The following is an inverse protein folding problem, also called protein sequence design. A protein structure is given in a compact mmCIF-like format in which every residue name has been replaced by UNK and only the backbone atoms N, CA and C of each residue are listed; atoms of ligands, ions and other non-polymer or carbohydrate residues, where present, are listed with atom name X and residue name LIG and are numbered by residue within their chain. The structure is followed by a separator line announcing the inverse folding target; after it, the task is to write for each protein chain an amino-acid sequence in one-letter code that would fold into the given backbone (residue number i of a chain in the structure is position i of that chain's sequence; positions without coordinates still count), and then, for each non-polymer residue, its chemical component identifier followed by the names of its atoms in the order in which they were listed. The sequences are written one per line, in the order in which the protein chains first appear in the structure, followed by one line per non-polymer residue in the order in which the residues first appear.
data_IF_402597949201
#
_entry.id   IF_402597949201
#
_cell.length_a   1.000
_cell.length_b   1.000
_cell.length_c   1.000
_cell.angle_alpha   90.00
_cell.angle_beta   90.00
_cell.angle_gamma   90.00
#
_symmetry.space_group_name_H-M   'P 1'
#
loop_
_entity.id
_entity.type
_entity.pdbx_description
1 polymer ?
#
# COMPACT_ATOMS: atom_id res chain seq x y z
N UNK A 1 15.14 12.07 -8.97
CA UNK A 1 14.51 10.73 -9.30
C UNK A 1 15.31 9.50 -8.72
N UNK A 2 14.50 8.61 -8.29
CA UNK A 2 15.13 7.31 -7.83
C UNK A 2 15.44 6.25 -8.38
N UNK A 3 16.59 5.68 -8.67
CA UNK A 3 16.88 4.35 -9.35
C UNK A 3 16.77 3.20 -9.37
N UNK A 4 15.95 2.01 -9.80
CA UNK A 4 15.90 0.83 -9.08
C UNK A 4 17.19 0.01 -9.73
N UNK A 5 17.91 0.31 -10.79
CA UNK A 5 19.39 -0.39 -10.59
C UNK A 5 20.24 -0.67 -9.58
N UNK A 6 20.99 -1.32 -9.07
CA UNK A 6 21.70 -1.57 -8.18
C UNK A 6 20.81 -1.41 -6.52
N UNK A 7 19.80 -1.40 -6.39
CA UNK A 7 19.50 -1.37 -5.19
C UNK A 7 18.61 -2.68 -5.02
N UNK A 8 18.48 -2.44 -3.21
CA UNK A 8 17.89 -3.61 -2.27
C UNK A 8 16.52 -2.76 -1.84
N UNK A 9 15.17 -3.64 -2.79
CA UNK A 9 14.10 -3.29 -2.70
C UNK A 9 13.42 -4.24 -1.32
N UNK A 10 12.23 -3.92 -0.31
CA UNK A 10 12.24 -4.64 0.58
C UNK A 10 9.90 -4.23 -0.01
N UNK A 11 9.58 -5.59 0.03
CA UNK A 11 7.73 -5.17 -0.53
C UNK A 11 7.13 -6.69 0.68
N UNK A 12 6.38 -5.84 1.70
CA UNK A 12 5.62 -6.36 2.02
C UNK A 12 4.41 -6.62 1.65
N UNK A 13 3.66 -8.06 2.10
CA UNK A 13 2.28 -8.79 1.00
C UNK A 13 3.40 -9.25 0.14
N UNK A 14 4.69 -8.98 -0.64
CA UNK A 14 5.23 -9.33 -1.83
C UNK A 14 5.02 -10.41 -2.24
N UNK A 15 4.42 -11.70 -1.60
CA UNK A 15 4.14 -12.98 -2.22
C UNK A 15 2.47 -13.12 -3.43
N UNK A 16 2.24 -12.33 -3.53
CA UNK A 16 0.65 -12.39 -4.20
C UNK A 16 0.32 -11.04 -4.69
N UNK A 17 -0.70 -11.18 -5.56
CA UNK A 17 -1.30 -9.61 -5.87
C UNK A 17 -0.33 -8.59 -6.10
N UNK A 18 -0.42 -7.40 -5.95
CA UNK A 18 0.18 -5.87 -6.59
C UNK A 18 1.25 -6.05 -6.25
N UNK A 19 1.96 -6.57 -4.70
CA UNK A 19 2.79 -6.78 -4.36
C UNK A 19 4.32 -7.44 -5.26
N UNK A 20 3.96 -9.21 -5.67
CA UNK A 20 4.47 -9.58 -6.09
C UNK A 20 4.52 -9.12 -7.73
N UNK A 21 3.58 -8.48 -8.45
CA UNK A 21 3.94 -7.98 -9.60
C UNK A 21 4.75 -5.99 -9.56
N UNK A 22 5.07 -5.89 -8.80
CA UNK A 22 5.79 -4.65 -8.33
C UNK A 22 7.00 -5.28 -8.29
N UNK A 23 7.51 -6.52 -7.32
CA UNK A 23 8.74 -6.97 -7.45
C UNK A 23 8.98 -7.33 -8.73
N UNK A 24 8.14 -7.94 -9.83
CA UNK A 24 8.67 -8.70 -10.43
C UNK A 24 9.12 -7.62 -12.13
N UNK A 25 8.56 -6.23 -11.75
CA UNK A 25 8.65 -4.92 -12.57
C UNK A 25 10.27 -4.50 -12.17
N UNK A 26 10.37 -4.51 -10.25
CA UNK A 26 11.34 -4.04 -9.95
C UNK A 26 13.15 -4.97 -10.60
N UNK A 27 12.51 -5.96 -10.36
CA UNK A 27 13.80 -7.08 -10.89
C UNK A 27 14.03 -6.86 -12.60
N UNK A 28 13.15 -6.55 -13.31
CA UNK A 28 13.33 -6.43 -14.73
C UNK A 28 13.95 -4.79 -14.80
N UNK A 29 13.98 -4.10 -14.28
CA UNK A 29 14.63 -2.89 -13.54
C UNK A 29 16.06 -3.00 -13.36
N UNK A 30 16.37 -4.05 -12.53
CA UNK A 30 18.13 -4.06 -12.42
C UNK A 30 17.80 -3.62 -10.48
N UNK A 31 17.29 -3.92 -10.18
CA UNK A 31 17.16 -3.98 -8.79
C UNK A 31 18.16 -5.27 -7.92
N UNK A 32 19.31 -5.36 -7.25
CA UNK A 32 20.26 -6.18 -6.76
C UNK A 32 19.77 -7.04 -5.87
N UNK A 33 18.91 -6.50 -5.05
CA UNK A 33 18.13 -7.92 -4.82
C UNK A 33 16.51 -7.37 -3.92
N UNK A 34 15.60 -8.86 -4.39
CA UNK A 34 14.26 -7.94 -4.51
C UNK A 34 13.87 -8.92 -3.17
N UNK A 35 13.94 -8.45 -1.76
CA UNK A 35 13.55 -9.11 -0.21
C UNK A 35 11.60 -9.52 -0.54
N UNK A 36 11.34 -9.93 0.07
CA UNK A 36 9.59 -10.47 0.36
C UNK A 36 9.51 -10.57 1.30
N UNK A 37 8.51 -9.90 2.14
CA UNK A 37 7.86 -10.37 3.34
C UNK A 37 6.63 -10.60 3.15
N UNK A 38 6.25 -12.21 3.49
CA UNK A 38 4.73 -12.27 3.66
C UNK A 38 4.70 -12.88 4.42
N UNK A 39 2.77 -13.27 5.01
CA UNK A 39 2.76 -14.11 5.85
C UNK A 39 2.20 -15.99 5.35
N UNK A 40 2.42 -15.86 4.04
CA UNK A 40 1.94 -17.61 4.03
C UNK A 40 3.61 -17.71 2.92
N UNK A 41 3.95 -18.70 3.37
CA UNK A 41 5.08 -19.38 3.17
C UNK A 41 4.97 -20.25 1.78
N UNK A 42 4.12 -20.69 1.08
CA UNK A 42 3.87 -21.72 0.17
C UNK A 42 4.34 -20.57 -0.95
N UNK A 43 2.89 -18.93 -0.59
CA UNK A 43 3.38 -18.09 -1.65
C UNK A 43 4.78 -17.15 -1.51
N UNK A 44 5.72 -17.94 -0.82
CA UNK A 44 6.56 -16.97 -0.63
C UNK A 44 7.71 -17.91 -1.42
N UNK A 45 8.01 -19.06 -1.30
CA UNK A 45 8.46 -20.48 -2.40
C UNK A 45 7.88 -20.08 -3.47
N UNK A 46 6.52 -20.41 -4.00
CA UNK A 46 6.80 -20.23 -5.24
C UNK A 46 6.39 -18.75 -5.97
N UNK A 47 6.31 -17.45 -5.53
CA UNK A 47 6.97 -16.08 -6.23
C UNK A 47 8.52 -16.36 -5.82
N UNK A 48 9.84 -16.86 -5.11
CA UNK A 48 10.73 -16.76 -4.64
C UNK A 48 11.33 -17.69 -6.76
N UNK A 49 10.47 -19.00 -6.54
CA UNK A 49 11.25 -19.62 -7.91
C UNK A 49 10.48 -18.86 -8.88
N UNK A 50 9.54 -18.70 -9.06
CA UNK A 50 9.19 -17.84 -10.37
C UNK A 50 10.20 -16.55 -10.78
N UNK A 51 10.52 -15.75 -9.72
CA UNK A 51 10.68 -14.13 -10.04
C UNK A 51 12.56 -14.71 -10.17
N UNK A 52 13.19 -15.67 -9.80
CA UNK A 52 14.43 -15.60 -9.22
C UNK A 52 15.17 -16.09 -11.06
N UNK A 53 14.26 -16.15 -11.91
CA UNK A 53 14.80 -15.73 -13.33
C UNK A 53 15.07 -14.31 -13.58
N UNK A 54 14.85 -13.55 -12.70
CA UNK A 54 15.00 -12.29 -13.12
C UNK A 54 15.71 -11.47 -12.49
N UNK A 55 16.48 -11.82 -11.48
CA UNK A 55 17.63 -11.22 -10.37
C UNK A 55 17.51 -11.95 -8.97
N UNK A 56 18.20 -11.98 -8.22
CA UNK A 56 18.08 -12.11 -6.67
C UNK A 56 17.03 -11.90 -5.91
N UNK A 57 16.46 -13.41 -5.47
CA UNK A 57 14.64 -13.02 -4.72
C UNK A 57 15.47 -13.23 -3.13
N UNK A 58 15.31 -12.89 -1.90
CA UNK A 58 15.17 -12.99 -1.00
C UNK A 58 13.65 -13.71 0.05
N UNK A 59 13.12 -14.20 0.22
CA UNK A 59 11.55 -14.29 0.55
C UNK A 59 12.06 -14.73 2.18
N UNK A 60 11.04 -13.80 3.30
CA UNK A 60 10.98 -14.43 4.66
C UNK A 60 9.71 -14.58 4.67
N UNK A 61 9.21 -15.63 5.96
CA UNK A 61 8.04 -15.60 6.30
C UNK A 61 7.75 -14.28 7.35
N UNK A 62 6.83 -13.48 7.12
CA UNK A 62 7.09 -12.32 9.02
C UNK A 62 5.76 -11.83 8.72
N UNK A 63 4.94 -12.28 9.74
CA UNK A 63 4.00 -11.43 10.46
C UNK A 63 4.28 -9.82 10.75
N UNK A 64 4.01 -9.08 9.75
CA UNK A 64 4.10 -7.61 10.12
C UNK A 64 3.41 -6.86 11.14
N UNK A 65 2.19 -7.84 11.75
CA UNK A 65 1.33 -7.10 12.66
C UNK A 65 2.45 -7.09 13.85
N UNK A 66 2.84 -7.91 14.10
CA UNK A 66 3.62 -8.87 15.53
C UNK A 66 5.51 -7.39 15.31
N UNK A 67 5.69 -6.26 16.26
CA UNK A 67 6.74 -5.65 16.27
C UNK A 67 7.85 -6.75 16.30
N UNK A 68 8.02 -7.53 17.45
CA UNK A 68 8.97 -8.14 18.04
C UNK A 68 9.42 -8.74 16.27
N UNK A 69 8.32 -9.79 15.77
CA UNK A 69 9.31 -10.49 14.84
C UNK A 69 9.40 -9.29 13.65
N UNK A 70 8.99 -8.00 13.48
CA UNK A 70 9.70 -7.22 12.70
C UNK A 70 10.84 -6.65 12.91
N UNK A 71 11.25 -6.42 13.81
CA UNK A 71 12.31 -6.20 14.93
C UNK A 71 13.69 -7.25 14.29
N UNK A 72 13.40 -8.47 14.57
CA UNK A 72 14.11 -9.53 14.66
C UNK A 72 14.60 -10.05 12.90
N UNK A 73 13.34 -10.26 11.97
CA UNK A 73 13.70 -10.05 10.69
C UNK A 73 14.17 -9.38 9.69
N UNK A 74 14.35 -7.81 10.63
CA UNK A 74 15.30 -6.75 9.84
C UNK A 74 16.33 -7.19 10.54
N UNK A 75 16.75 -7.42 11.39
CA UNK A 75 17.88 -7.20 12.41
C UNK A 75 18.34 -8.95 11.24
N UNK A 76 17.80 -9.44 10.73
CA UNK A 76 18.02 -10.89 10.15
C UNK A 76 18.94 -10.51 8.51
N UNK A 77 17.85 -9.63 8.30
CA UNK A 77 17.95 -8.75 6.42
C UNK A 77 19.08 -8.11 6.86
N UNK A 78 19.71 -7.99 7.28
CA UNK A 78 20.46 -6.48 7.79
C UNK A 78 22.19 -7.02 8.02
N UNK A 79 22.04 -8.44 7.99
CA UNK A 79 23.26 -9.68 8.49
C UNK A 79 23.19 -10.25 6.70
N UNK A 80 22.15 -10.38 6.30
CA UNK A 80 22.06 -11.13 5.07
C UNK A 80 21.68 -10.13 3.62
N UNK A 81 21.52 -9.11 3.47
CA UNK A 81 21.73 -8.24 2.51
C UNK A 81 22.34 -6.83 3.00
N UNK A 82 22.60 -6.12 4.21
CA UNK A 82 23.36 -5.09 4.33
C UNK A 82 22.43 -4.15 4.77
N UNK A 83 21.34 -3.43 3.84
CA UNK A 83 20.28 -2.49 3.83
C UNK A 83 19.26 -2.18 2.81
N UNK A 84 18.49 -1.85 2.86
CA UNK A 84 17.22 -1.55 1.85
C UNK A 84 17.03 -0.33 1.49
N UNK A 85 17.36 -0.37 0.16
CA UNK A 85 17.27 1.01 -0.04
C UNK A 85 15.51 1.67 -0.43
N UNK A 86 14.41 0.83 -0.76
CA UNK A 86 13.23 1.06 -1.34
C UNK A 86 12.36 0.35 -0.46
N UNK A 87 11.35 0.65 0.25
CA UNK A 87 10.40 0.17 1.25
C UNK A 87 9.19 0.34 0.15
N UNK A 88 8.20 -0.78 0.27
CA UNK A 88 6.71 -0.99 -0.23
C UNK A 88 6.43 -1.38 0.70
N UNK A 89 5.76 -0.90 1.68
CA UNK A 89 4.77 -1.14 2.33
C UNK A 89 3.46 -1.27 1.97
N UNK A 90 3.25 -3.05 1.64
CA UNK A 90 1.95 -3.19 0.54
C UNK A 90 0.99 -3.93 0.86
N UNK A 91 1.47 -5.17 2.69
CA UNK A 91 1.02 -5.42 2.97
C UNK A 91 -0.54 -5.01 3.36
N UNK A 92 -1.89 -5.93 3.81
CA UNK A 92 -2.95 -5.27 3.69
C UNK A 92 -4.61 -6.21 3.90
N UNK A 93 -5.32 -6.20 4.42
CA UNK A 93 -6.59 -6.76 4.59
C UNK A 93 -7.74 -6.10 4.37
N UNK A 94 -8.94 -6.98 4.27
CA UNK A 94 -10.33 -6.52 4.12
C UNK A 94 -10.93 -7.09 4.96
N UNK A 95 -11.66 -7.42 6.52
CA UNK A 95 -12.07 -8.55 7.24
C UNK A 95 -13.26 -8.14 7.00
N UNK A 96 -14.24 -7.25 6.48
CA UNK A 96 -15.62 -7.36 6.89
C UNK A 96 -15.80 -6.57 5.80
N UNK A 97 -17.50 -6.93 5.28
CA UNK A 97 -18.55 -6.05 4.53
C UNK A 97 -19.64 -5.87 4.89
N UNK A 98 -19.71 -5.00 6.39
CA UNK A 98 -20.89 -5.11 7.48
C UNK A 98 -20.91 -3.39 7.81
N UNK A 99 -22.22 -3.50 8.11
CA UNK A 99 -22.19 -1.78 9.02
C UNK A 99 -21.45 -1.87 10.10
N UNK A 100 -21.04 -0.87 10.64
CA UNK A 100 -20.34 -0.88 11.45
C UNK A 100 -21.04 -1.57 13.23
N UNK A 101 -21.84 -1.68 13.27
CA UNK A 101 -22.75 -2.21 14.56
C UNK A 101 -22.96 -3.76 14.44
N UNK A 102 -22.03 -4.05 13.73
CA UNK A 102 -22.17 -6.02 13.31
C UNK A 102 -20.39 -6.12 13.26
N UNK A 103 -19.79 -5.17 13.09
CA UNK A 103 -18.28 -5.24 13.34
C UNK A 103 -17.49 -5.34 14.48
N UNK A 104 -16.93 -6.92 14.55
CA UNK A 104 -16.32 -7.47 15.59
C UNK A 104 -15.59 -6.69 16.11
N UNK A 105 -14.79 -6.80 17.20
CA UNK A 105 -13.64 -6.38 18.11
C UNK A 105 -12.14 -6.78 17.14
N UNK A 106 -12.31 -7.95 17.00
CA UNK A 106 -11.27 -8.63 16.67
C UNK A 106 -11.58 -7.98 14.74
N UNK A 107 -11.96 -8.18 14.19
CA UNK A 107 -12.19 -7.23 12.49
C UNK A 107 -11.28 -5.93 13.19
N UNK A 108 -11.57 -4.96 13.69
CA UNK A 108 -11.04 -3.73 14.06
C UNK A 108 -9.65 -4.04 14.39
N UNK A 109 -9.50 -4.80 15.33
CA UNK A 109 -7.97 -4.99 15.60
C UNK A 109 -7.21 -5.42 15.00
N UNK A 110 -7.66 -6.35 13.90
CA UNK A 110 -6.65 -6.80 13.33
C UNK A 110 -6.74 -5.86 11.85
N UNK A 111 -7.71 -5.50 11.27
CA UNK A 111 -7.74 -4.41 10.16
C UNK A 111 -6.63 -2.98 10.59
N UNK A 112 -7.17 -2.65 11.55
CA UNK A 112 -5.93 -1.65 12.45
C UNK A 112 -4.71 -1.64 12.39
N UNK A 113 -4.45 -2.91 12.96
CA UNK A 113 -2.90 -3.70 12.89
C UNK A 113 -2.10 -3.82 11.58
N UNK A 114 -2.78 -4.62 11.08
CA UNK A 114 -2.50 -5.02 9.71
C UNK A 114 -1.87 -3.91 8.29
N UNK A 115 -3.14 -2.88 8.45
CA UNK A 115 -2.92 -1.94 7.26
C UNK A 115 -2.45 -0.45 7.52
N UNK A 116 -3.10 -0.12 9.41
CA UNK A 116 -2.12 0.98 9.48
C UNK A 116 -1.03 1.16 10.41
N UNK A 117 -0.90 -0.39 11.47
CA UNK A 117 -0.11 -0.14 12.24
C UNK A 117 1.53 -0.89 12.04
N UNK A 118 1.05 -1.69 11.36
CA UNK A 118 2.37 -2.62 10.91
C UNK A 118 3.08 -1.88 9.40
N UNK A 119 2.79 -1.66 8.61
CA UNK A 119 3.40 0.37 8.01
C UNK A 119 4.63 0.96 8.83
N UNK A 120 3.76 1.14 10.22
CA UNK A 120 4.84 1.83 10.55
C UNK A 120 5.99 1.11 11.48
N UNK A 121 5.25 0.33 11.95
CA UNK A 121 6.60 -0.76 12.90
C UNK A 121 8.01 -1.19 12.03
N UNK A 122 6.80 -2.00 10.58
CA UNK A 122 8.55 -1.86 9.42
C UNK A 122 9.09 -0.59 9.39
N UNK A 123 8.45 0.43 8.90
CA UNK A 123 8.86 1.87 9.08
C UNK A 123 10.11 2.52 9.56
N UNK A 124 9.93 2.24 11.01
CA UNK A 124 10.57 2.32 12.22
C UNK A 124 12.18 1.45 12.65
N UNK A 125 11.86 0.36 11.73
CA UNK A 125 13.20 -0.51 11.75
C UNK A 125 13.92 0.03 10.81
N UNK A 126 13.72 0.58 9.79
CA UNK A 126 13.81 1.01 8.21
C UNK A 126 14.83 2.29 8.48
N UNK A 127 13.76 3.07 8.60
CA UNK A 127 13.84 4.39 8.51
C UNK A 127 15.40 5.13 8.98
N UNK A 128 15.34 4.42 10.03
CA UNK A 128 16.89 5.24 11.30
C UNK A 128 18.28 4.68 10.45
N UNK A 129 18.47 3.70 9.40
CA UNK A 129 19.29 3.40 8.47
C UNK A 129 19.42 4.20 7.45
N UNK A 130 18.63 4.75 6.69
CA UNK A 130 18.38 5.48 5.66
C UNK A 130 18.79 6.96 5.90
N UNK A 131 17.99 7.38 6.72
CA UNK A 131 18.25 8.77 7.55
C UNK A 131 20.33 8.97 7.82
N UNK A 132 20.17 7.83 8.27
CA UNK A 132 21.98 7.53 8.50
C UNK A 132 22.85 8.20 7.47
N UNK A 133 22.03 7.45 6.36
CA UNK A 133 22.45 6.79 5.02
C UNK A 133 22.36 8.60 3.97
N UNK A 134 21.41 9.03 4.90
CA UNK A 134 20.36 10.54 4.00
C UNK A 134 20.48 9.71 2.42
N UNK A 135 19.76 8.57 2.15
CA UNK A 135 19.23 8.24 1.13
C UNK A 135 17.90 6.82 1.41
N UNK A 136 17.35 6.91 0.52
CA UNK A 136 16.06 5.85 0.51
C UNK A 136 14.43 6.29 0.23
N UNK A 137 13.79 5.54 0.23
CA UNK A 137 12.42 5.33 -0.45
C UNK A 137 11.53 4.84 0.50
N UNK A 138 10.22 4.89 1.30
CA UNK A 138 9.21 4.66 1.40
C UNK A 138 8.09 4.75 0.96
N UNK A 139 7.42 3.73 0.37
CA UNK A 139 6.21 3.70 -0.18
C UNK A 139 5.06 3.02 0.86
N UNK A 140 3.80 3.80 0.61
CA UNK A 140 2.40 3.25 1.71
C UNK A 140 1.99 3.07 0.44
N UNK A 141 1.11 1.58 0.13
CA UNK A 141 -0.35 1.80 -0.01
C UNK A 141 -1.31 2.17 1.04
N UNK A 142 -1.65 3.18 0.89
CA UNK A 142 -3.16 3.68 1.26
C UNK A 142 -4.27 2.95 0.23
N UNK A 143 -5.37 4.06 -0.32
CA UNK A 143 -6.23 3.22 -1.13
C UNK A 143 -7.32 4.65 -1.20
N UNK A 144 -8.39 4.93 -1.99
CA UNK A 144 -9.35 5.73 -2.64
C UNK A 144 -10.18 5.51 -1.27
N UNK A 145 -10.39 4.86 -0.77
CA UNK A 145 -10.83 4.43 0.99
C UNK A 145 -10.66 5.16 1.49
N UNK A 146 -9.36 5.51 1.68
CA UNK A 146 -8.49 6.34 2.50
C UNK A 146 -8.86 8.08 2.51
N UNK A 147 -9.56 8.55 1.17
CA UNK A 147 -10.02 9.76 1.08
C UNK A 147 -11.44 9.79 1.10
N UNK A 148 -12.12 8.80 0.91
CA UNK A 148 -13.73 8.68 0.72
C UNK A 148 -14.53 7.87 1.55
N UNK A 149 -15.44 8.43 2.20
CA UNK A 149 -16.50 7.72 3.06
C UNK A 149 -16.92 6.25 1.85
N UNK A 150 -17.06 5.70 2.26
CA UNK A 150 -17.22 4.17 2.05
C UNK A 150 -18.49 2.81 2.95
N UNK A 151 -19.43 2.90 2.48
CA UNK A 151 -20.59 2.23 4.12
C UNK A 151 -19.90 0.63 3.44
N UNK A 152 -19.73 0.00 4.85
CA UNK A 152 -19.84 -1.20 4.93
C UNK A 152 -18.01 -1.67 4.89
N UNK A 153 -16.89 -0.84 4.78
CA UNK A 153 -15.99 -0.34 5.06
C UNK A 153 -15.31 0.10 5.65
N UNK A 154 -16.22 0.61 6.91
CA UNK A 154 -15.38 1.60 7.80
C UNK A 154 -14.69 1.78 8.82
N UNK A 155 -13.93 0.57 8.76
CA UNK A 155 -12.54 0.49 9.76
C UNK A 155 -11.57 0.18 8.57
N UNK A 156 -11.58 -0.66 7.44
CA UNK A 156 -11.04 -0.56 6.32
C UNK A 156 -10.34 0.99 5.78
N UNK A 157 -11.28 2.22 6.11
CA UNK A 157 -11.51 3.24 5.63
C UNK A 157 -10.63 3.70 6.09
N UNK A 158 -11.07 3.75 7.55
CA UNK A 158 -10.35 4.27 8.98
C UNK A 158 -8.56 4.13 8.97
N UNK A 159 -8.59 2.61 8.57
CA UNK A 159 -6.75 2.53 8.54
C UNK A 159 -6.25 2.74 7.11
N UNK A 160 -7.04 3.10 6.14
CA UNK A 160 -6.40 3.55 5.07
C UNK A 160 -6.19 5.43 5.14
N UNK A 161 -6.96 6.32 5.75
CA UNK A 161 -7.16 7.38 6.21
C UNK A 161 -6.29 7.83 7.17
N UNK A 162 -5.70 6.71 8.15
CA UNK A 162 -4.49 6.62 9.17
C UNK A 162 -3.04 6.77 8.83
N UNK A 163 -2.96 5.81 7.46
CA UNK A 163 -1.75 6.02 6.44
C UNK A 163 -1.48 6.98 5.56
N UNK A 164 -2.21 7.50 5.42
CA UNK A 164 -2.06 8.52 4.20
C UNK A 164 -1.65 9.95 5.33
N UNK A 165 -2.37 9.68 6.30
CA UNK A 165 -2.25 11.23 7.03
C UNK A 165 -0.84 10.72 7.88
N UNK A 166 -0.81 9.36 8.38
CA UNK A 166 1.28 9.35 8.83
C UNK A 166 1.98 9.44 7.77
N UNK A 167 2.13 8.84 6.68
CA UNK A 167 3.37 8.99 5.41
C UNK A 167 3.12 10.69 5.24
N UNK A 168 2.08 11.25 5.11
CA UNK A 168 2.35 13.21 4.75
C UNK A 168 2.97 13.69 6.17
N UNK A 169 2.93 13.30 8.04
CA UNK A 169 3.50 13.50 8.61
C UNK A 169 5.16 12.97 8.25
N UNK A 170 5.37 11.96 8.67
CA UNK A 170 6.57 11.69 7.66
C UNK A 170 7.64 12.12 6.84
N UNK A 171 7.05 11.97 6.04
CA UNK A 171 7.27 13.06 4.64
C UNK A 171 7.98 14.71 4.99
N UNK A 172 6.74 15.57 6.17
CA UNK A 172 7.45 16.70 6.46
C UNK A 172 8.56 16.67 7.58
N UNK A 173 8.14 15.29 8.20
CA UNK A 173 9.53 15.67 9.67
C UNK A 173 10.88 15.19 8.78
N UNK A 174 11.03 14.24 7.65
CA UNK A 174 11.99 14.26 6.90
C UNK A 174 12.55 15.54 6.45
N UNK A 175 11.81 16.38 5.84
CA UNK A 175 12.06 17.64 4.50
C UNK A 175 12.44 18.99 5.85
N UNK A 176 11.84 19.08 7.32
CA UNK A 176 12.71 19.59 8.54
C UNK A 176 13.44 19.39 8.96
N UNK A 177 14.38 17.76 8.15
CA UNK A 177 15.55 17.73 8.86
C UNK A 177 16.54 17.09 7.52
N UNK A 178 16.04 18.17 6.66
CA UNK A 178 16.25 17.96 5.52
C UNK A 178 17.44 17.06 4.91
N UNK A 179 16.65 15.93 5.33
CA UNK A 179 16.94 14.51 4.85
C UNK A 179 16.72 14.19 3.40
N UNK A 180 17.04 13.63 2.61
CA UNK A 180 16.88 13.03 1.17
C UNK A 180 15.71 11.94 1.10
N UNK A 181 15.71 11.32 2.18
CA UNK A 181 14.99 9.91 1.92
C UNK A 181 13.76 10.74 1.77
N UNK A 182 12.69 9.80 0.58
CA UNK A 182 11.43 10.40 0.26
C UNK A 182 10.47 9.22 0.52
N UNK A 183 9.28 9.73 0.73
CA UNK A 183 7.98 8.89 0.88
C UNK A 183 6.96 9.49 -0.05
N UNK A 184 6.78 8.16 -0.73
CA UNK A 184 5.38 7.66 -1.56
C UNK A 184 4.04 7.52 -1.24
N UNK A 185 3.00 8.35 -1.07
CA UNK A 185 1.81 7.33 -0.90
C UNK A 185 1.02 7.59 -1.95
N UNK A 186 0.31 5.89 -1.75
CA UNK A 186 -0.34 5.68 -3.53
C UNK A 186 -2.01 5.48 -2.85
N UNK A 187 -2.67 5.83 -3.77
CA UNK A 187 -4.48 5.65 -3.51
C UNK A 187 -4.74 4.98 -4.43
N UNK A 188 -5.13 3.47 -4.63
CA UNK A 188 -5.68 3.08 -5.71
C UNK A 188 -7.16 3.19 -5.10
N UNK A 189 -7.93 3.09 -6.02
CA UNK A 189 -9.34 2.81 -6.47
C UNK A 189 -9.35 0.81 -6.38
N UNK A 190 -9.97 0.11 -7.04
CA UNK A 190 -10.29 -1.26 -6.46
C UNK A 190 -9.35 -1.69 -7.91
N UNK A 191 -9.17 -2.92 -7.15
CA UNK A 191 -8.24 -3.46 -8.03
C UNK A 191 -8.74 -5.40 -8.22
N UNK A 192 -8.38 -5.39 -9.86
CA UNK A 192 -8.49 -7.29 -9.71
C UNK A 192 -7.54 -7.86 -9.71
N UNK A 193 -7.54 -7.59 -7.66
CA UNK A 193 -6.74 -8.86 -7.72
C UNK A 193 -7.21 -9.85 -6.36
N UNK A 194 -8.70 -10.18 -6.63
CA UNK A 194 -9.10 -11.12 -5.35
C UNK A 194 -9.52 -10.42 -4.14
N UNK A 195 -9.20 -9.49 -3.83
CA UNK A 195 -9.14 -8.84 -2.29
C UNK A 195 -10.47 -8.43 -2.30
N UNK A 196 -10.81 -8.03 -3.63
CA UNK A 196 -12.15 -7.01 -4.02
C UNK A 196 -13.23 -7.87 -4.35
N UNK A 197 -13.18 -8.92 -4.71
CA UNK A 197 -13.76 -9.76 -5.89
C UNK A 197 -15.62 -9.47 -5.01
N UNK A 198 -16.48 -9.53 -6.12
CA UNK A 198 -17.77 -9.16 -5.83
C UNK A 198 -17.81 -7.77 -5.82
N UNK A 199 -17.00 -6.67 -6.29
CA UNK A 199 -17.17 -5.17 -5.76
C UNK A 199 -17.89 -5.04 -7.57
N UNK A 200 -18.89 -3.98 -7.42
CA UNK A 200 -19.14 -3.87 -8.80
C UNK A 200 -19.48 -1.82 -8.48
N UNK A 201 -18.58 -1.20 -9.40
CA UNK A 201 -18.86 -0.24 -10.00
C UNK A 201 -19.49 0.18 -10.96
N UNK A 202 -20.43 1.54 -10.58
CA UNK A 202 -21.31 2.11 -11.25
C UNK A 202 -20.57 3.01 -12.81
N UNK A 203 -19.59 3.56 -12.44
CA UNK A 203 -19.06 4.82 -13.10
C UNK A 203 -17.67 4.11 -13.86
N UNK A 204 -16.75 3.91 -12.30
CA UNK A 204 -15.28 3.49 -12.58
C UNK A 204 -15.21 2.11 -12.71
N UNK A 205 -14.55 1.92 -14.15
CA UNK A 205 -14.17 0.44 -13.96
C UNK A 205 -13.10 -0.17 -12.75
N UNK A 206 -13.36 -1.15 -12.51
CA UNK A 206 -12.12 -2.10 -11.50
C UNK A 206 -10.42 -1.50 -12.49
N UNK A 207 -9.44 -1.50 -11.29
CA UNK A 207 -7.93 -1.31 -12.01
C UNK A 207 -7.68 -2.43 -12.57
N UNK A 208 -6.61 -2.46 -13.43
CA UNK A 208 -5.91 -4.16 -13.47
C UNK A 208 -4.76 -3.79 -13.27
N UNK A 209 -4.26 -5.27 -12.28
CA UNK A 209 -3.37 -5.18 -11.67
C UNK A 209 -2.08 -5.19 -12.20
N UNK A 210 -1.82 -4.78 -12.98
CA UNK A 210 -0.47 -4.82 -13.77
C UNK A 210 0.13 -3.63 -13.88
N UNK A 211 -1.40 -2.61 -14.22
CA UNK A 211 -1.05 -1.57 -14.81
C UNK A 211 -0.93 -0.47 -13.47
N UNK A 212 -1.40 -0.98 -12.25
CA UNK A 212 -1.63 -0.36 -11.05
C UNK A 212 0.30 -0.47 -10.36
N UNK A 213 0.41 -1.89 -10.78
CA UNK A 213 2.05 -2.15 -10.35
C UNK A 213 3.21 -1.17 -10.80
N UNK A 214 2.93 -1.26 -12.41
CA UNK A 214 3.70 -0.52 -13.29
C UNK A 214 3.40 1.04 -12.68
N UNK A 215 2.52 1.54 -12.03
CA UNK A 215 2.05 2.78 -12.27
C UNK A 215 2.79 3.06 -10.96
N UNK A 216 3.14 2.58 -9.54
CA UNK A 216 3.73 2.83 -8.48
C UNK A 216 4.90 2.27 -8.86
N UNK A 217 5.68 1.79 -9.27
CA UNK A 217 7.03 1.55 -9.56
C UNK A 217 7.36 2.80 -10.17
N UNK A 218 6.67 3.07 -11.40
CA UNK A 218 6.97 5.06 -11.98
C UNK A 218 7.05 5.52 -10.97
N UNK A 219 6.14 5.98 -10.06
CA UNK A 219 5.88 6.65 -8.64
C UNK A 219 6.90 6.93 -8.15
N UNK A 220 7.22 6.13 -7.11
CA UNK A 220 8.53 5.53 -6.87
C UNK A 220 9.71 6.54 -7.68
N UNK A 221 9.70 6.02 -8.83
CA UNK A 221 11.12 6.59 -9.50
C UNK A 221 11.13 8.27 -10.06
N UNK A 222 10.18 8.53 -9.79
CA UNK A 222 9.61 10.14 -10.19
C UNK A 222 9.60 10.77 -8.67
N UNK A 223 9.81 10.30 -7.86
CA UNK A 223 9.68 10.88 -6.43
C UNK A 223 8.66 11.79 -6.10
N UNK A 224 7.23 10.72 -6.61
CA UNK A 224 5.64 11.47 -6.44
C UNK A 224 5.40 11.35 -5.16
N UNK A 225 5.47 12.31 -4.14
CA UNK A 225 4.94 12.48 -3.20
C UNK A 225 3.34 12.33 -2.46
N UNK A 226 2.54 11.89 -3.45
CA UNK A 226 1.20 11.34 -3.51
C UNK A 226 0.56 11.12 -4.79
N UNK A 227 0.41 9.80 -5.03
CA UNK A 227 -0.76 9.23 -6.09
C UNK A 227 -1.82 8.87 -6.07
N UNK A 228 -3.18 8.94 -6.51
CA UNK A 228 -4.36 8.63 -6.70
C UNK A 228 -4.37 7.68 -7.95
N UNK A 229 -4.83 6.36 -7.86
CA UNK A 229 -4.53 6.03 -9.43
C UNK A 229 -6.34 5.36 -9.79
N UNK A 230 -6.81 6.42 -10.22
CA UNK A 230 -8.58 6.34 -10.78
C UNK A 230 -8.33 5.87 -12.42
N UNK A 231 -9.44 5.19 -12.64
CA UNK A 231 -9.39 4.74 -14.15
C UNK A 231 -10.14 5.75 -14.63
N UNK A 232 -9.49 6.67 -15.98
CA UNK A 232 -9.62 7.40 -17.06
C UNK A 232 -9.57 8.93 -16.67
N UNK A 233 -9.75 9.17 -15.47
CA UNK A 233 -9.65 10.81 -15.32
C UNK A 233 -8.44 10.99 -14.56
N UNK A 234 -8.00 11.38 -14.86
CA UNK A 234 -6.50 12.01 -14.02
C UNK A 234 -7.14 13.25 -13.51
N UNK A 235 -8.36 12.93 -12.55
CA UNK A 235 -8.79 14.13 -11.36
C UNK A 235 -7.30 13.87 -10.72
N UNK A 236 -7.20 15.38 -9.99
CA UNK A 236 -6.15 15.23 -9.25
C UNK A 236 -6.74 15.06 -8.11
N UNK A 237 -6.45 14.09 -7.40
CA UNK A 237 -6.25 14.01 -5.80
C UNK A 237 -6.83 15.37 -5.12
N UNK A 238 -6.72 16.55 -5.21
CA UNK A 238 -6.98 17.56 -5.10
C UNK A 238 -7.81 17.56 -4.98
N UNK A 239 -8.98 17.68 -6.26
CA UNK A 239 -10.07 17.59 -6.94
C UNK A 239 -10.93 16.87 -5.64
N UNK A 240 -10.96 16.07 -5.49
CA UNK A 240 -11.56 15.51 -4.24
C UNK A 240 -11.64 15.82 -2.71
N UNK A 241 -10.80 16.49 -2.86
CA UNK A 241 -10.58 17.13 -1.25
C UNK A 241 -11.24 18.63 -1.30
N UNK A 242 -10.93 18.92 -2.59
CA UNK A 242 -11.22 20.39 -3.12
C UNK A 242 -13.18 20.14 -2.69
N UNK A 243 -13.49 19.36 -3.47
CA UNK A 243 -15.15 19.15 -3.55
C UNK A 243 -15.58 19.08 -2.30
N UNK A 244 -14.64 17.89 -1.61
CA UNK A 244 -15.53 17.71 0.02
C UNK A 244 -15.82 18.89 1.35
N UNK A 245 -14.29 19.57 0.64
CA UNK A 245 -14.38 20.97 1.42
C UNK A 245 -15.17 22.08 1.00
N UNK A 246 -15.36 22.42 0.01
CA UNK A 246 -16.39 23.44 -0.72
C UNK A 246 -17.74 22.92 -0.55
N UNK A 247 -18.70 21.71 -1.13
CA UNK A 247 -19.82 21.34 -1.31
C UNK A 247 -20.30 20.96 0.20
N UNK A 248 -21.46 21.66 0.67
CA UNK A 248 -22.38 21.07 2.14
C UNK A 248 -22.56 19.61 1.93
N UNK A 249 -22.10 19.10 3.05
CA UNK A 249 -22.40 17.29 2.88
C UNK A 249 -23.39 16.41 2.46
N UNK A 250 -24.35 17.00 2.44
CA UNK A 250 -25.44 16.56 1.80
C UNK A 250 -25.65 16.37 0.44
N UNK A 251 -24.90 18.12 -0.23
CA UNK A 251 -24.38 17.27 -1.32
C UNK A 251 -23.60 16.91 -1.83
N UNK A 252 -22.51 16.85 -1.28
CA UNK A 252 -21.35 15.82 -1.35
C UNK A 252 -21.66 14.30 -1.27
N UNK A 253 -22.27 13.93 -0.51
CA UNK A 253 -22.71 12.79 -0.51
C UNK A 253 -23.70 11.87 -1.51
N UNK A 254 -24.86 13.25 -1.95
CA UNK A 254 -25.65 12.72 -3.12
C UNK A 254 -25.07 12.79 -4.19
N UNK A 255 -24.03 13.39 -4.37
CA UNK A 255 -22.90 13.24 -5.37
C UNK A 255 -22.03 11.99 -5.55
N UNK A 256 -21.74 11.43 -4.47
CA UNK A 256 -20.55 10.07 -4.46
C UNK A 256 -21.62 9.33 -4.16
N UNK A 257 -22.80 9.01 -3.49
CA UNK A 257 -23.37 8.06 -3.13
C UNK A 257 -24.39 7.47 -4.99
N UNK A 258 -25.49 8.65 -4.87
CA UNK A 258 -26.10 8.63 -6.05
C UNK A 258 -25.97 8.79 -7.10
N UNK A 259 -25.14 9.74 -7.67
CA UNK A 259 -24.75 10.09 -8.95
C UNK A 259 -23.78 8.98 -9.30
N UNK A 260 -22.64 9.29 -8.39
CA UNK A 260 -21.14 8.11 -8.56
C UNK A 260 -21.04 6.77 -8.11
N UNK A 261 -22.19 6.55 -7.58
CA UNK A 261 -22.66 4.90 -6.88
C UNK A 261 -21.86 4.50 -6.00
N UNK A 262 -20.49 5.36 -5.63
CA UNK A 262 -19.45 4.83 -4.57
C UNK A 262 -20.08 4.44 -3.45
N UNK A 263 -21.30 4.32 -3.30
CA UNK A 263 -21.71 4.30 -1.62
C UNK A 263 -21.86 2.47 -1.58
N UNK A 264 -22.07 2.18 -3.13
CA UNK A 264 -22.81 0.90 -2.77
C UNK A 264 -22.13 -0.17 -3.93
N UNK A 265 -20.98 0.47 -3.89
CA UNK A 265 -19.80 -0.27 -4.43
C UNK A 265 -19.80 -2.36 -4.05
N UNK A 266 -19.72 -2.23 -2.70
CA UNK A 266 -19.52 -2.97 -1.80
C UNK A 266 -20.92 -3.80 -1.80
N UNK A 267 -21.98 -3.67 -2.47
CA UNK A 267 -23.13 -4.63 -1.89
C UNK A 267 -22.81 -6.01 -2.09
N UNK A 268 -22.35 -6.12 -3.25
CA UNK A 268 -22.22 -7.81 -4.09
C UNK A 268 -20.54 -8.26 -3.56
N UNK A 269 -19.75 -7.73 -2.61
CA UNK A 269 -18.22 -7.81 -2.01
C UNK A 269 -18.89 -9.33 -1.55
N UNK A 270 -17.83 -10.21 -1.72
CA UNK A 270 -17.53 -11.68 -1.66
C UNK A 270 -16.24 -11.45 -1.47
N UNK A 271 -15.27 -10.87 -1.29
CA UNK A 271 -13.89 -10.88 -0.71
C UNK A 271 -13.25 -12.39 -1.61
N UNK A 272 -11.92 -12.52 -0.81
CA UNK A 272 -11.23 -13.42 -1.38
C UNK A 272 -11.29 -14.57 -0.88
N UNK A 273 -11.49 -15.43 -1.65
CA UNK A 273 -12.12 -16.84 -1.50
C UNK A 273 -11.03 -17.71 -0.39
#
# INVERSE_FOLDING_TARGET
MSTYKNKNILITGGASGIGKLMGEIALKKGVSTLVIWDINQANIDATKAELSKYGHVCGMRVDVSNHEVVAESYAQLKREVGHIDILINCAGIITSNKTFDQVSTDEINRTMQINAIAPMYVAQQILPDMVARNSGHICNIGSAGGMLANPKMSVYAASKWAIIGWSDSVRIELQEQKSKVKVTTIAPYYITTGMFDGVKSKVFPLLKPHNVAKQIINAIERDTKFKMLMPWIPLPHHFIRLLQGLLPTRCYDWLMGDVLGIYHTMDNFTGRK
#
